data_IF_118369869705
#
_entry.id   IF_118369869705
#
_cell.length_a   1.000
_cell.length_b   1.000
_cell.length_c   1.000
_cell.angle_alpha   90.00
_cell.angle_beta   90.00
_cell.angle_gamma   90.00
#
_symmetry.space_group_name_H-M   'P 1'
#
loop_
_entity.id
_entity.type
_entity.pdbx_description
1 polymer ?
#
# COMPACT_ATOMS: atom_id res chain seq x y z
N UNK A 1 0.39 22.65 -16.25
CA UNK A 1 -0.98 22.47 -16.10
C UNK A 1 -1.05 22.65 -14.48
N UNK A 2 -2.05 23.62 -14.28
CA UNK A 2 -2.15 23.33 -12.93
C UNK A 2 -2.22 22.51 -12.11
N UNK A 3 -1.93 21.94 -11.17
CA UNK A 3 -2.40 20.54 -10.56
C UNK A 3 -3.54 20.68 -9.80
N UNK A 4 -4.50 21.78 -9.09
CA UNK A 4 -5.47 21.77 -9.08
C UNK A 4 -6.65 21.05 -10.04
N UNK A 5 -6.28 21.41 -11.44
CA UNK A 5 -6.86 21.43 -12.81
C UNK A 5 -6.43 19.98 -12.81
N UNK A 6 -5.46 19.21 -12.66
CA UNK A 6 -4.99 17.80 -13.31
C UNK A 6 -5.59 17.12 -11.63
N UNK A 7 -5.87 17.48 -10.81
CA UNK A 7 -6.41 16.64 -9.63
C UNK A 7 -7.97 16.18 -10.17
N UNK A 8 -8.59 17.39 -10.72
CA UNK A 8 -10.42 17.62 -10.39
C UNK A 8 -10.30 16.90 -12.31
N UNK A 9 -9.99 16.91 -12.94
CA UNK A 9 -9.78 15.96 -14.14
C UNK A 9 -9.95 14.88 -14.10
N UNK A 10 -8.66 14.49 -13.44
CA UNK A 10 -7.95 13.18 -12.89
C UNK A 10 -9.46 12.50 -12.37
N UNK A 11 -9.50 13.03 -11.20
CA UNK A 11 -11.02 12.14 -10.28
C UNK A 11 -12.01 12.23 -10.58
N UNK A 12 -12.74 13.14 -11.53
CA UNK A 12 -13.96 13.14 -12.37
C UNK A 12 -13.90 12.29 -13.81
N UNK A 13 -12.66 12.10 -14.28
CA UNK A 13 -12.47 10.96 -15.37
C UNK A 13 -12.53 9.54 -14.44
N UNK A 14 -11.81 9.12 -13.91
CA UNK A 14 -11.96 7.75 -13.03
C UNK A 14 -12.91 7.17 -12.58
N UNK A 15 -13.72 8.45 -11.36
CA UNK A 15 -14.83 8.03 -10.46
C UNK A 15 -15.92 7.35 -11.41
N UNK A 16 -15.98 7.36 -12.69
CA UNK A 16 -17.00 6.42 -13.29
C UNK A 16 -17.17 4.76 -13.21
N UNK A 17 -15.66 4.41 -13.79
CA UNK A 17 -15.11 3.02 -13.47
C UNK A 17 -15.49 2.56 -12.28
N UNK A 18 -14.82 3.11 -10.94
CA UNK A 18 -15.02 2.42 -9.83
C UNK A 18 -16.42 2.90 -8.90
N UNK A 19 -16.97 3.98 -9.14
CA UNK A 19 -18.48 4.05 -8.67
C UNK A 19 -19.51 3.30 -8.22
N UNK A 20 -19.19 1.93 -8.91
CA UNK A 20 -20.52 0.80 -8.88
C UNK A 20 -20.22 0.07 -7.76
N UNK A 21 -18.39 0.31 -7.68
CA UNK A 21 -17.55 -0.65 -6.49
C UNK A 21 -18.23 -0.16 -4.77
N UNK A 22 -18.45 1.00 -5.10
CA UNK A 22 -18.56 2.24 -3.72
C UNK A 22 -17.68 2.73 -3.52
N UNK A 23 -16.72 3.23 -4.57
CA UNK A 23 -15.78 4.19 -4.48
C UNK A 23 -15.85 5.81 -4.74
N UNK A 24 -15.62 6.37 -3.70
CA UNK A 24 -16.15 7.90 -3.43
C UNK A 24 -14.54 8.67 -4.09
N UNK A 25 -15.18 9.99 -4.75
CA UNK A 25 -14.06 11.33 -4.60
C UNK A 25 -13.82 11.98 -3.29
N UNK A 26 -11.99 12.03 -3.00
CA UNK A 26 -12.20 12.77 -2.16
C UNK A 26 -11.02 13.51 -2.55
N UNK A 27 -11.25 14.72 -2.61
CA UNK A 27 -10.11 16.01 -3.37
C UNK A 27 -9.29 16.30 -2.38
N UNK A 28 -9.28 16.31 -0.59
CA UNK A 28 -8.80 16.84 -0.01
C UNK A 28 -6.99 15.24 -0.40
N UNK A 29 -7.92 14.33 -0.38
CA UNK A 29 -6.54 13.52 -0.08
C UNK A 29 -6.12 12.97 -2.05
N UNK A 30 -6.69 13.71 -2.43
CA UNK A 30 -6.26 12.94 -4.08
C UNK A 30 -6.49 11.64 -4.59
N UNK A 31 -7.78 10.95 -3.79
CA UNK A 31 -7.88 9.60 -4.03
C UNK A 31 -9.99 9.58 -4.76
N UNK A 32 -9.46 8.13 -4.85
CA UNK A 32 -10.91 7.62 -4.88
C UNK A 32 -10.84 6.21 -4.14
N UNK A 33 -11.71 6.37 -2.92
CA UNK A 33 -11.76 5.68 -1.70
C UNK A 33 -13.10 4.81 -1.31
N UNK A 34 -12.92 3.34 -0.67
CA UNK A 34 -14.24 2.90 -0.44
C UNK A 34 -13.92 2.98 1.10
N UNK A 35 -14.99 2.88 1.98
CA UNK A 35 -14.77 2.50 3.19
C UNK A 35 -16.10 1.41 3.94
N UNK A 36 -15.22 0.29 4.31
CA UNK A 36 -16.32 -0.96 4.77
C UNK A 36 -16.08 -1.77 6.19
N UNK A 37 -16.89 -2.46 6.49
CA UNK A 37 -16.43 -2.70 8.18
C UNK A 37 -14.80 -2.69 8.35
N UNK A 38 -14.21 -3.71 7.40
CA UNK A 38 -12.92 -3.78 7.98
C UNK A 38 -11.81 -3.29 7.41
N UNK A 39 -12.15 -2.75 6.13
CA UNK A 39 -10.84 -1.54 5.32
C UNK A 39 -11.34 -0.47 4.43
N UNK A 40 -10.56 0.09 5.03
CA UNK A 40 -10.51 1.56 3.90
C UNK A 40 -9.85 1.10 2.41
N UNK A 41 -10.40 1.08 1.71
CA UNK A 41 -9.14 0.81 0.10
C UNK A 41 -9.32 2.42 -0.29
N UNK A 42 -8.37 2.60 -1.12
CA UNK A 42 -8.04 3.62 -1.60
C UNK A 42 -7.13 3.36 -2.99
N UNK A 43 -7.73 4.44 -4.44
CA UNK A 43 -6.73 4.33 -5.22
C UNK A 43 -6.41 6.36 -5.25
N UNK A 44 -4.61 5.99 -4.72
CA UNK A 44 -4.25 7.46 -4.51
C UNK A 44 -3.61 7.96 -5.43
N UNK A 45 -3.42 9.53 -5.58
CA UNK A 45 -2.32 10.18 -6.69
C UNK A 45 -1.20 10.86 -5.62
N UNK A 46 -0.49 10.63 -5.81
CA UNK A 46 0.70 11.18 -5.02
C UNK A 46 1.25 12.21 -6.21
N UNK A 47 2.10 13.26 -5.83
CA UNK A 47 2.45 13.65 -6.79
C UNK A 47 3.78 14.94 -6.18
N UNK A 48 4.69 15.23 -7.32
CA UNK A 48 5.80 16.17 -7.20
C UNK A 48 5.63 17.14 -8.16
N UNK A 49 6.24 18.29 -7.99
CA UNK A 49 6.20 19.45 -9.15
C UNK A 49 7.72 19.57 -9.32
N UNK A 50 8.30 19.57 -10.68
CA UNK A 50 9.54 19.63 -11.27
C UNK A 50 9.32 20.70 -12.15
N UNK A 51 9.74 21.90 -11.75
CA UNK A 51 9.49 22.84 -13.31
C UNK A 51 8.19 22.79 -13.49
N UNK A 52 7.50 23.24 -14.76
CA UNK A 52 6.76 22.98 -14.99
C UNK A 52 6.19 21.35 -15.60
N UNK A 53 6.92 20.54 -15.08
CA UNK A 53 5.99 19.44 -15.35
C UNK A 53 5.62 18.83 -13.81
N UNK A 54 4.55 18.29 -13.75
CA UNK A 54 3.68 17.51 -12.26
C UNK A 54 3.66 16.05 -12.80
N UNK A 55 4.49 15.35 -11.84
CA UNK A 55 4.60 13.90 -11.82
C UNK A 55 3.54 13.63 -10.91
N UNK A 56 2.68 12.35 -11.72
CA UNK A 56 1.80 11.42 -10.79
C UNK A 56 2.30 10.07 -10.44
N UNK A 57 2.15 9.29 -9.31
CA UNK A 57 2.16 8.68 -9.12
C UNK A 57 1.42 8.03 -8.33
N UNK A 58 0.77 6.63 -9.01
CA UNK A 58 -0.35 5.88 -8.96
C UNK A 58 -0.39 5.07 -7.63
N UNK A 59 -0.78 4.69 -6.93
CA UNK A 59 -0.98 3.72 -5.73
C UNK A 59 -2.63 3.04 -5.86
N UNK A 60 -2.66 1.55 -5.21
CA UNK A 60 -3.70 1.45 -4.24
C UNK A 60 -3.31 1.05 -2.67
N UNK A 61 -4.74 1.01 -2.18
CA UNK A 61 -3.71 1.34 -0.62
C UNK A 61 -4.89 0.36 0.21
N UNK A 62 -4.64 -0.37 0.82
CA UNK A 62 -5.56 -1.19 2.14
C UNK A 62 -5.10 -0.45 3.47
N UNK A 63 -6.43 -0.13 4.09
CA UNK A 63 -5.54 0.08 5.25
C UNK A 63 -7.14 -1.19 6.05
N UNK A 64 -6.12 -1.93 7.23
CA UNK A 64 -7.52 -2.89 7.71
C UNK A 64 -7.42 -2.58 8.72
N UNK A 65 -8.29 -2.11 9.45
CA UNK A 65 -8.93 -1.30 10.92
C UNK A 65 -8.37 -2.02 11.73
N UNK A 66 -8.64 -3.04 12.26
CA UNK A 66 -7.87 -3.96 13.34
C UNK A 66 -6.85 -3.88 12.93
N UNK A 67 -5.46 -4.56 12.24
CA UNK A 67 -3.97 -3.67 12.41
C UNK A 67 -3.86 -2.47 12.72
N UNK A 68 -4.30 -1.33 11.97
CA UNK A 68 -4.53 -0.46 12.57
C UNK A 68 -4.70 0.04 14.33
N UNK A 69 -5.70 -0.49 14.49
CA UNK A 69 -5.92 0.02 15.99
C UNK A 69 -5.31 -0.74 16.67
N UNK A 70 -4.61 -2.16 16.78
CA UNK A 70 -3.63 -2.31 17.34
C UNK A 70 -2.30 -1.49 17.54
N UNK A 71 -2.15 -1.04 16.05
CA UNK A 71 -0.62 -0.36 15.97
C UNK A 71 -0.96 0.76 16.80
N UNK A 72 -2.21 1.58 16.76
CA UNK A 72 -2.47 3.10 17.03
C UNK A 72 -2.38 2.91 18.89
N UNK A 73 -3.49 1.62 19.20
CA UNK A 73 -2.86 1.46 20.69
C UNK A 73 -1.44 0.74 21.60
N UNK A 74 -0.39 0.54 20.46
CA UNK A 74 1.15 0.91 21.18
C UNK A 74 2.04 1.90 20.58
N UNK A 75 1.05 3.04 20.25
CA UNK A 75 1.81 4.00 19.69
C UNK A 75 2.73 3.87 18.36
N UNK A 76 2.64 2.96 18.03
CA UNK A 76 3.00 2.67 16.06
C UNK A 76 1.89 3.26 15.13
N UNK A 77 2.48 4.24 14.43
CA UNK A 77 1.39 5.28 13.43
C UNK A 77 1.95 3.99 12.24
N UNK A 78 0.80 3.52 11.91
CA UNK A 78 0.76 2.81 10.66
C UNK A 78 -0.02 3.57 9.40
N UNK A 79 0.73 4.39 8.78
CA UNK A 79 0.13 5.01 7.24
C UNK A 79 -0.99 3.54 6.42
N UNK A 80 -0.37 2.69 5.86
CA UNK A 80 -1.14 1.75 5.39
C UNK A 80 -0.98 0.29 6.04
N UNK A 81 -1.91 -0.92 5.77
CA UNK A 81 -1.42 -2.24 5.95
C UNK A 81 -0.96 -2.68 4.60
N UNK A 82 -1.42 -2.60 3.87
CA UNK A 82 -0.70 -2.75 2.35
C UNK A 82 -1.01 -1.32 0.96
N UNK A 83 0.55 -1.02 0.71
CA UNK A 83 -0.05 -0.23 -0.61
C UNK A 83 1.74 -0.44 -1.85
N UNK A 84 0.74 -0.69 -2.82
CA UNK A 84 1.76 -1.10 -3.81
C UNK A 84 1.42 0.62 -5.00
N UNK A 85 2.25 0.70 -5.84
CA UNK A 85 2.21 1.61 -6.96
C UNK A 85 1.85 0.69 -8.50
N UNK A 86 0.51 1.11 -8.87
CA UNK A 86 -0.54 0.58 -10.13
C UNK A 86 0.88 -0.05 -11.05
N UNK A 87 1.28 0.60 -11.33
CA UNK A 87 2.22 0.62 -12.72
C UNK A 87 3.06 -0.51 -12.01
N UNK A 88 3.88 -0.91 -11.01
CA UNK A 88 4.30 -2.12 -10.57
C UNK A 88 3.79 -3.05 -10.30
N UNK A 89 2.37 -3.16 -9.63
CA UNK A 89 1.19 -3.85 -9.35
C UNK A 89 1.14 -5.02 -11.15
N UNK A 90 0.78 -3.76 -12.45
CA UNK A 90 0.81 -3.90 -13.76
C UNK A 90 2.01 -5.26 -14.05
N UNK A 91 3.02 -4.77 -13.78
CA UNK A 91 4.51 -5.86 -13.47
C UNK A 91 4.53 -7.20 -13.47
N UNK A 92 4.19 -7.12 -12.30
CA UNK A 92 3.46 -8.31 -11.12
C UNK A 92 2.60 -9.00 -11.91
N UNK A 93 1.62 -8.97 -12.07
CA UNK A 93 0.16 -9.73 -12.98
C UNK A 93 1.06 -10.09 -14.34
N UNK A 94 1.42 -9.22 -14.96
CA UNK A 94 2.20 -9.10 -16.21
C UNK A 94 2.99 -10.50 -15.97
N UNK A 95 3.29 -10.88 -14.97
CA UNK A 95 5.09 -11.59 -14.79
C UNK A 95 5.96 -11.57 -15.11
N UNK A 96 6.34 -10.08 -15.19
CA UNK A 96 7.42 -9.28 -15.75
C UNK A 96 8.59 -8.34 -15.00
N UNK A 97 8.11 -8.94 -13.77
CA UNK A 97 8.46 -7.99 -12.21
C UNK A 97 10.07 -8.46 -11.83
N UNK A 98 11.23 -7.99 -11.49
CA UNK A 98 12.60 -8.18 -11.48
C UNK A 98 12.70 -7.43 -9.69
N UNK A 99 13.37 -8.41 -8.89
CA UNK A 99 13.25 -7.97 -7.85
C UNK A 99 14.81 -6.63 -7.89
N UNK A 100 15.17 -6.68 -8.79
CA UNK A 100 16.53 -5.58 -8.91
C UNK A 100 15.67 -3.86 -8.89
N UNK A 101 14.41 -4.06 -8.93
CA UNK A 101 13.48 -2.62 -9.09
C UNK A 101 13.32 -2.46 -7.20
N UNK A 102 13.38 -3.24 -6.49
CA UNK A 102 13.07 -3.25 -5.08
C UNK A 102 13.12 -1.35 -4.12
N UNK A 103 13.73 -1.14 -4.68
CA UNK A 103 13.82 0.49 -4.12
C UNK A 103 13.80 1.38 -4.98
N UNK A 104 13.57 1.28 -6.27
CA UNK A 104 13.47 2.07 -7.65
C UNK A 104 11.94 2.74 -7.19
N UNK A 105 11.26 2.18 -6.74
CA UNK A 105 9.59 2.52 -7.03
C UNK A 105 8.91 4.19 -6.80
N UNK A 106 9.74 5.03 -6.63
CA UNK A 106 9.65 6.19 -6.58
C UNK A 106 10.49 7.09 -7.18
N UNK A 107 11.32 6.64 -7.91
CA UNK A 107 12.63 7.39 -8.06
C UNK A 107 12.60 6.78 -10.24
N UNK A 108 12.23 5.68 -10.64
CA UNK A 108 11.97 5.25 -11.89
C UNK A 108 10.96 6.22 -12.18
N UNK A 109 11.22 6.75 -13.56
CA UNK A 109 10.66 7.20 -14.89
C UNK A 109 9.28 6.80 -14.82
N UNK A 110 9.44 5.13 -14.55
CA UNK A 110 8.38 4.73 -15.71
C UNK A 110 7.32 4.20 -14.19
N UNK A 111 7.60 4.52 -13.22
CA UNK A 111 6.83 4.45 -12.21
C UNK A 111 5.32 6.08 -11.87
N UNK A 112 5.40 6.67 -12.96
CA UNK A 112 4.77 7.82 -12.45
C UNK A 112 4.09 8.27 -13.97
N UNK A 113 3.13 9.17 -13.71
CA UNK A 113 2.93 9.92 -15.06
C UNK A 113 3.05 10.97 -15.32
N UNK A 114 3.78 11.63 -16.20
CA UNK A 114 4.50 13.19 -16.62
C UNK A 114 3.94 13.95 -17.01
N UNK A 115 3.31 14.97 -16.53
CA UNK A 115 1.98 15.87 -16.93
C UNK A 115 2.74 17.08 -17.51
N UNK A 116 3.09 17.65 -18.20
CA UNK A 116 3.46 19.11 -18.92
C UNK A 116 1.92 19.86 -19.27
N UNK A 117 1.06 18.86 -20.53
CA UNK A 117 0.60 19.58 -21.25
C UNK A 117 -1.14 18.69 -20.97
N UNK A 118 -1.93 18.87 -21.57
CA UNK A 118 -2.87 18.28 -22.28
C UNK A 118 -2.95 16.43 -22.88
N UNK A 119 -2.56 16.48 -23.71
CA UNK A 119 -1.80 15.64 -24.26
C UNK A 119 -1.35 14.64 -23.37
N UNK A 120 -0.41 15.34 -22.66
CA UNK A 120 0.23 14.29 -21.44
C UNK A 120 -1.14 13.93 -20.55
N UNK A 121 -2.01 14.66 -20.27
CA UNK A 121 -3.26 14.38 -19.32
C UNK A 121 -3.84 13.78 -20.00
N UNK A 122 -4.43 13.62 -21.70
CA UNK A 122 -5.57 12.27 -21.90
C UNK A 122 -4.53 11.12 -22.13
N UNK A 123 -3.45 10.79 -22.56
CA UNK A 123 -2.33 9.71 -22.14
C UNK A 123 -2.39 8.76 -20.76
N UNK A 124 -2.08 10.36 -19.67
CA UNK A 124 -2.52 9.45 -18.42
C UNK A 124 -3.93 9.18 -17.94
N UNK A 125 -4.65 9.68 -18.55
CA UNK A 125 -6.10 9.43 -17.77
C UNK A 125 -6.39 7.87 -18.89
N UNK A 126 -6.15 7.60 -20.19
CA UNK A 126 -6.33 6.37 -20.77
C UNK A 126 -5.79 5.44 -19.99
N UNK A 127 -4.45 5.27 -19.93
CA UNK A 127 -3.50 4.21 -18.89
C UNK A 127 -4.21 4.20 -17.75
N UNK A 128 -4.58 4.99 -16.98
CA UNK A 128 -5.36 4.63 -15.35
C UNK A 128 -6.38 4.09 -15.36
N UNK A 129 -7.36 3.93 -16.34
CA UNK A 129 -8.77 3.95 -16.79
C UNK A 129 -8.21 2.27 -17.50
N UNK A 130 -6.76 2.10 -17.88
CA UNK A 130 -6.69 0.28 -17.88
C UNK A 130 -5.93 -0.67 -16.42
N UNK A 131 -5.59 0.81 -15.39
CA UNK A 131 -4.92 0.29 -14.50
C UNK A 131 -6.08 -0.06 -13.32
N UNK A 132 -7.12 0.08 -13.21
CA UNK A 132 -8.48 0.22 -12.21
C UNK A 132 -8.60 -1.12 -12.65
N UNK A 133 -9.24 -1.68 -13.05
CA UNK A 133 -9.34 -3.33 -13.13
C UNK A 133 -8.03 -3.99 -12.16
N UNK A 134 -6.90 -3.89 -12.26
CA UNK A 134 -6.15 -4.38 -11.58
C UNK A 134 -5.91 -3.86 -10.45
N UNK A 135 -6.12 -2.64 -9.88
CA UNK A 135 -6.53 -2.60 -8.56
C UNK A 135 -7.56 -2.53 -7.71
N UNK A 136 -8.72 -2.68 -8.61
CA UNK A 136 -9.65 -3.66 -7.99
C UNK A 136 -10.12 -4.83 -7.56
N UNK A 137 -8.85 -5.45 -8.68
CA UNK A 137 -8.79 -7.38 -8.59
C UNK A 137 -7.63 -7.25 -6.61
N UNK A 138 -6.77 -6.07 -6.64
CA UNK A 138 -6.02 -6.43 -5.54
C UNK A 138 -6.64 -5.96 -4.33
N UNK A 139 -7.66 -4.99 -4.06
CA UNK A 139 -8.68 -5.11 -3.33
C UNK A 139 -9.01 -6.11 -2.93
N UNK A 140 -9.81 -6.96 -4.27
CA UNK A 140 -10.57 -8.35 -3.44
C UNK A 140 -9.77 -9.26 -2.95
N UNK A 141 -8.49 -9.20 -4.18
CA UNK A 141 -7.27 -10.47 -3.52
C UNK A 141 -7.26 -10.18 -1.91
N UNK A 142 -6.89 -9.33 -1.11
CA UNK A 142 -6.70 -8.98 -0.10
C UNK A 142 -7.74 -8.12 0.62
N UNK A 143 -8.96 -8.39 0.82
CA UNK A 143 -9.67 -7.94 1.58
C UNK A 143 -10.05 -8.41 2.77
N UNK A 144 -9.39 -9.86 3.01
CA UNK A 144 -9.52 -10.15 4.83
C UNK A 144 -8.62 -10.05 5.22
N UNK A 145 -8.56 -10.76 6.36
CA UNK A 145 -7.00 -10.79 8.02
C UNK A 145 -6.12 -12.11 6.99
N UNK A 146 -7.01 -13.21 6.33
CA UNK A 146 -5.64 -14.25 5.88
C UNK A 146 -4.99 -14.08 4.74
N UNK A 147 -5.78 -13.22 3.50
CA UNK A 147 -4.95 -12.48 2.42
C UNK A 147 -3.71 -11.45 2.96
N UNK A 148 -3.92 -10.95 4.19
CA UNK A 148 -3.05 -9.97 4.25
C UNK A 148 -2.03 -10.99 5.25
N UNK A 149 -2.59 -11.94 5.78
CA UNK A 149 -1.22 -12.96 6.38
C UNK A 149 -0.39 -13.12 5.45
N UNK A 150 -1.39 -13.82 4.39
CA UNK A 150 -0.32 -14.60 3.27
C UNK A 150 0.37 -13.99 2.86
N UNK A 151 0.04 -12.12 2.23
CA UNK A 151 0.67 -11.57 1.56
C UNK A 151 1.98 -10.99 2.39
N UNK A 152 2.25 -11.30 3.90
CA UNK A 152 3.48 -10.77 4.58
C UNK A 152 4.11 -12.27 4.84
N UNK A 153 3.18 -12.98 4.92
CA UNK A 153 3.63 -14.66 5.79
C UNK A 153 4.12 -15.56 4.56
N UNK A 154 4.05 -15.13 3.05
CA UNK A 154 4.25 -16.73 2.03
C UNK A 154 6.07 -16.23 2.35
N UNK A 155 6.76 -17.36 2.24
CA UNK A 155 7.78 -17.58 2.18
C UNK A 155 8.49 -17.22 0.83
N UNK A 156 9.77 -16.49 0.74
CA UNK A 156 11.09 -16.30 1.83
C UNK A 156 10.67 -14.84 2.69
N UNK A 157 10.09 -14.88 3.89
CA UNK A 157 9.78 -14.15 4.90
C UNK A 157 10.98 -12.60 5.14
N UNK A 158 12.53 -13.30 5.00
CA UNK A 158 13.75 -12.31 5.05
C UNK A 158 13.38 -11.48 3.46
N UNK A 159 12.74 -11.44 2.46
CA UNK A 159 12.42 -11.02 1.55
C UNK A 159 11.53 -9.16 1.48
N UNK A 160 11.64 -7.89 1.47
CA UNK A 160 10.86 -7.25 1.58
C UNK A 160 10.29 -7.39 0.40
N UNK A 161 8.87 -7.17 1.30
CA UNK A 161 7.46 -7.30 0.78
C UNK A 161 7.25 -5.83 -0.08
N UNK A 162 6.60 -5.77 -1.96
CA UNK A 162 6.66 -4.70 -2.75
C UNK A 162 5.51 -3.82 -1.95
N UNK A 163 4.50 -4.39 -1.10
CA UNK A 163 3.25 -3.91 -0.78
C UNK A 163 3.67 -3.50 0.54
N UNK A 164 4.62 -3.08 1.24
CA UNK A 164 5.35 -2.28 2.26
C UNK A 164 6.15 -1.53 1.92
N UNK A 165 5.94 -0.35 3.28
CA UNK A 165 7.07 1.14 2.93
C UNK A 165 8.16 0.78 3.74
N UNK A 166 8.21 -0.35 4.89
CA UNK A 166 9.64 -0.85 4.97
C UNK A 166 9.38 -1.59 5.67
N UNK A 167 11.03 -2.54 6.17
CA UNK A 167 11.15 -3.76 6.92
C UNK A 167 10.30 -3.58 7.90
N UNK A 168 10.51 -2.51 8.89
CA UNK A 168 10.18 -2.92 10.16
C UNK A 168 8.68 -2.76 10.23
N UNK A 169 7.97 -1.81 9.40
CA UNK A 169 6.04 -2.01 9.08
C UNK A 169 5.73 -3.98 8.87
N UNK A 170 6.68 -4.11 7.66
CA UNK A 170 6.25 -5.34 7.24
C UNK A 170 6.13 -6.44 8.13
N UNK A 171 7.40 -6.59 9.47
CA UNK A 171 7.44 -7.42 10.40
C UNK A 171 6.23 -7.16 11.23
N UNK A 172 5.81 -5.82 11.94
CA UNK A 172 4.41 -5.55 12.34
C UNK A 172 3.35 -5.94 11.71
N UNK A 173 3.08 -5.49 10.19
CA UNK A 173 1.76 -6.05 9.66
C UNK A 173 1.88 -7.13 9.35
N UNK A 174 3.14 -8.43 9.52
CA UNK A 174 2.96 -9.47 9.52
C UNK A 174 2.85 -9.99 10.84
N UNK A 175 3.46 -10.20 11.94
CA UNK A 175 2.60 -10.38 12.80
C UNK A 175 1.77 -10.16 13.34
N UNK A 176 1.39 -9.40 13.48
CA UNK A 176 -0.28 -8.67 13.49
C UNK A 176 -1.14 -9.66 12.82
N UNK A 177 -1.14 -9.67 11.54
CA UNK A 177 -1.70 -10.61 10.50
C UNK A 177 -1.88 -12.24 10.94
N UNK A 178 -0.50 -12.35 11.49
CA UNK A 178 -0.22 -14.21 11.35
C UNK A 178 -0.96 -14.35 12.93
N UNK A 179 -1.00 -13.59 14.24
CA UNK A 179 -2.33 -13.28 15.18
C UNK A 179 -3.03 -13.54 14.72
N UNK A 180 -3.58 -12.65 14.42
CA UNK A 180 -5.54 -12.67 13.90
C UNK A 180 -5.95 -13.63 13.07
N UNK A 181 -5.39 -13.83 11.67
CA UNK A 181 -5.69 -15.36 10.98
C UNK A 181 -5.29 -16.61 11.27
N UNK A 182 -5.04 -16.96 12.79
CA UNK A 182 -4.71 -17.67 13.31
C UNK A 182 -3.30 -18.85 12.36
N UNK A 183 -2.41 -18.59 11.94
CA UNK A 183 -1.49 -18.93 11.44
C UNK A 183 -0.70 -20.26 12.02
N UNK A 184 -0.74 -21.45 11.42
CA UNK A 184 0.00 -22.15 12.56
C UNK A 184 0.98 -21.71 12.30
N UNK A 185 1.88 -21.31 11.74
CA UNK A 185 3.37 -20.92 11.95
C UNK A 185 3.67 -19.36 12.78
N UNK A 186 2.59 -19.14 13.74
CA UNK A 186 2.82 -18.16 14.58
C UNK A 186 4.33 -17.82 15.39
N UNK A 187 4.62 -18.92 15.75
CA UNK A 187 5.70 -18.84 16.90
C UNK A 187 7.37 -19.06 16.11
N UNK A 188 7.05 -19.55 14.51
CA UNK A 188 8.28 -19.55 13.94
C UNK A 188 8.23 -17.79 13.51
N UNK A 189 7.45 -17.23 12.54
CA UNK A 189 6.77 -16.01 12.45
C UNK A 189 7.33 -15.09 13.51
N UNK A 190 7.08 -14.77 14.31
CA UNK A 190 7.11 -14.38 15.32
C UNK A 190 8.82 -14.31 15.90
N UNK A 191 9.18 -15.49 16.12
CA UNK A 191 10.83 -15.70 16.27
C UNK A 191 11.40 -14.75 15.38
N UNK A 192 11.13 -15.31 13.98
CA UNK A 192 12.00 -14.47 12.44
C UNK A 192 11.70 -12.63 13.31
N UNK A 193 10.97 -12.42 12.88
CA UNK A 193 9.92 -10.93 13.01
C UNK A 193 10.88 -10.31 14.51
N UNK A 194 10.55 -11.35 15.37
CA UNK A 194 11.41 -10.13 16.60
C UNK A 194 13.14 -10.23 16.33
N UNK A 195 13.76 -11.47 15.65
CA UNK A 195 15.12 -10.94 15.47
C UNK A 195 15.60 -10.21 14.44
N UNK A 196 14.66 -9.92 13.54
CA UNK A 196 14.62 -8.73 12.49
C UNK A 196 14.60 -7.51 12.72
N UNK A 197 13.86 -7.15 13.67
CA UNK A 197 13.66 -6.08 14.72
C UNK A 197 14.55 -5.43 15.63
N UNK A 198 15.17 -6.44 15.76
CA UNK A 198 16.40 -6.30 17.19
C UNK A 198 18.03 -6.08 15.96
N UNK A 199 17.73 -5.82 14.80
CA UNK A 199 19.07 -5.49 13.72
C UNK A 199 19.34 -4.63 14.33
N UNK A 200 20.59 -3.88 13.94
CA UNK A 200 20.99 -2.24 14.45
C UNK A 200 20.62 -1.38 13.42
N UNK A 201 20.21 -1.43 12.46
CA UNK A 201 19.63 -0.49 11.86
C UNK A 201 18.05 -0.43 11.59
N UNK A 202 17.32 -0.51 13.31
CA UNK A 202 16.01 -0.30 13.80
C UNK A 202 16.12 0.45 14.75
N UNK A 203 15.38 1.67 14.69
CA UNK A 203 15.63 2.57 15.90
C UNK A 203 14.96 1.93 17.09
N UNK A 204 15.78 2.07 18.25
CA UNK A 204 14.97 1.80 19.73
C UNK A 204 13.76 1.92 19.80
N UNK A 205 13.01 3.11 19.75
CA UNK A 205 11.96 3.55 19.39
C UNK A 205 11.07 2.32 18.97
N UNK A 206 11.23 2.04 17.70
CA UNK A 206 10.52 0.83 16.58
C UNK A 206 10.21 -0.18 17.66
N UNK A 207 11.58 -0.61 18.13
CA UNK A 207 11.70 -1.90 18.93
C UNK A 207 10.63 -1.82 19.87
N UNK A 208 11.05 -1.20 20.93
CA UNK A 208 9.93 -0.73 22.12
C UNK A 208 8.36 -0.91 21.60
N UNK A 209 7.72 0.07 20.10
CA UNK A 209 6.78 -0.32 20.21
C UNK A 209 6.62 -1.55 19.45
N UNK A 210 7.11 -2.38 18.75
CA UNK A 210 7.26 -3.87 18.50
C UNK A 210 6.95 -4.81 19.44
N UNK A 211 7.61 -4.18 20.73
CA UNK A 211 7.85 -5.38 21.81
C UNK A 211 6.23 -5.18 22.20
N UNK A 212 5.51 -3.65 22.48
CA UNK A 212 3.98 -3.70 22.83
C UNK A 212 3.37 -4.15 22.48
N UNK A 213 3.04 -4.55 20.73
CA UNK A 213 2.44 -4.74 20.03
C UNK A 213 2.72 -6.57 20.04
N UNK A 214 3.82 -7.13 20.36
CA UNK A 214 3.58 -8.25 20.19
C UNK A 214 3.06 -8.71 21.46
N UNK A 215 2.78 -8.01 22.65
CA UNK A 215 2.54 -8.28 24.18
C UNK A 215 1.19 -8.39 24.03
N UNK A 216 0.73 -6.97 23.48
CA UNK A 216 -0.53 -7.04 23.42
C UNK A 216 -1.30 -8.33 22.28
N UNK A 217 -1.08 -8.27 21.62
CA UNK A 217 -1.41 -9.89 20.80
C UNK A 217 -1.75 -10.53 21.11
N UNK A 218 -0.48 -10.99 21.93
CA UNK A 218 -0.39 -12.37 23.02
C UNK A 218 -1.99 -12.17 23.65
N UNK A 219 -2.67 -11.39 23.92
CA UNK A 219 -3.76 -11.36 25.03
C UNK A 219 -5.07 -11.47 24.08
N UNK A 220 -5.22 -11.37 22.75
CA UNK A 220 -6.22 -11.18 21.76
C UNK A 220 -6.42 -13.00 21.51
#
# INVERSE_FOLDING_TARGET
MKISEIKSELLSTLKPYVSSQGFKVNKTQFCLKRDDENNECQFSFDYNSWGDEIHIFPYVQIRNKKIHSICETCDFHLNYTAFINLLVLKKIYDGTFTEDTKWKMQYDRQDRFVIFDNSDMEKAKTELIKLLPMGLKYFHDHDDIYAIDKMYNTPPLNKQNPNSSGFDTQCVIGLISAKLAHNGNYEQISSLYSSLIQSEDVLQDTRNKFERIKNLIETL
#
